data_IF_295199391917
#
_entry.id   IF_295199391917
#
_cell.length_a   1.000
_cell.length_b   1.000
_cell.length_c   1.000
_cell.angle_alpha   90.00
_cell.angle_beta   90.00
_cell.angle_gamma   90.00
#
_symmetry.space_group_name_H-M   'P 1'
#
loop_
_entity.id
_entity.type
_entity.pdbx_description
1 polymer ?
#
# COMPACT_ATOMS: atom_id res chain seq x y z
N UNK A 1 -25.50 -37.59 -12.42
CA UNK A 1 -24.49 -39.31 -12.88
C UNK A 1 -22.73 -38.47 -12.06
N UNK A 2 -22.40 -38.75 -11.07
CA UNK A 2 -21.34 -38.16 -10.41
C UNK A 2 -19.65 -38.99 -10.69
N UNK A 3 -18.56 -38.36 -11.03
CA UNK A 3 -17.84 -39.55 -11.36
C UNK A 3 -16.52 -38.89 -10.18
N UNK A 4 -16.61 -40.41 -9.46
CA UNK A 4 -15.55 -40.76 -8.29
C UNK A 4 -14.81 -40.74 -8.62
N UNK A 5 -13.57 -39.84 -7.85
CA UNK A 5 -12.54 -40.42 -8.32
C UNK A 5 -11.07 -40.17 -7.38
N UNK A 6 -10.92 -41.42 -6.55
CA UNK A 6 -10.57 -41.86 -5.38
C UNK A 6 -8.85 -41.69 -6.09
N UNK A 7 -7.97 -41.01 -5.39
CA UNK A 7 -6.73 -40.94 -5.71
C UNK A 7 -6.15 -40.75 -4.35
N UNK A 8 -5.38 -42.29 -3.96
CA UNK A 8 -4.33 -42.43 -3.08
C UNK A 8 -3.41 -41.75 -2.38
N UNK A 9 -3.33 -42.13 -0.88
CA UNK A 9 -2.54 -41.14 -0.38
C UNK A 9 -0.86 -41.88 -0.91
N UNK A 10 0.20 -40.87 -0.50
CA UNK A 10 1.38 -41.59 -0.64
C UNK A 10 2.31 -40.37 -0.10
N UNK A 11 3.03 -41.15 1.07
CA UNK A 11 4.38 -41.09 2.09
C UNK A 11 5.41 -39.85 1.51
N UNK A 12 6.01 -38.91 2.69
CA UNK A 12 7.17 -38.77 2.32
C UNK A 12 8.19 -37.96 1.51
N UNK A 13 8.76 -36.49 2.29
CA UNK A 13 9.95 -36.74 2.15
C UNK A 13 10.50 -35.28 2.93
N UNK A 14 10.97 -35.49 4.25
CA UNK A 14 12.03 -34.04 4.97
C UNK A 14 12.72 -33.62 4.13
N UNK A 15 13.22 -32.63 4.21
CA UNK A 15 14.57 -32.05 3.28
C UNK A 15 14.58 -30.74 4.08
N UNK A 16 15.37 -30.82 5.13
CA UNK A 16 15.98 -30.04 6.20
C UNK A 16 17.34 -29.22 5.42
N UNK A 17 17.44 -27.96 5.07
CA UNK A 17 17.96 -27.05 4.41
C UNK A 17 19.01 -26.65 5.84
N UNK A 18 20.04 -26.60 5.88
CA UNK A 18 21.04 -26.57 7.05
C UNK A 18 21.81 -25.27 6.10
N UNK A 19 21.38 -24.22 6.50
CA UNK A 19 21.98 -22.68 6.01
C UNK A 19 23.33 -22.69 7.11
N UNK A 20 24.21 -22.84 6.27
CA UNK A 20 25.97 -22.44 6.88
C UNK A 20 26.06 -20.96 7.28
N UNK A 21 25.63 -20.89 8.44
CA UNK A 21 26.76 -19.09 8.67
C UNK A 21 28.07 -18.89 8.71
N UNK A 22 28.40 -17.98 7.56
CA UNK A 22 29.81 -17.32 7.69
C UNK A 22 29.37 -16.33 8.93
N UNK A 23 30.73 -16.84 10.03
CA UNK A 23 30.72 -15.30 10.97
C UNK A 23 32.05 -15.60 10.79
N UNK A 24 33.29 -14.89 10.82
CA UNK A 24 34.23 -14.52 10.86
C UNK A 24 34.88 -14.52 12.00
N UNK A 25 36.10 -15.13 12.68
CA UNK A 25 36.66 -14.72 14.05
C UNK A 25 37.25 -13.54 14.01
N UNK A 26 36.74 -12.90 15.07
CA UNK A 26 37.31 -11.80 15.56
C UNK A 26 38.36 -12.42 16.80
N UNK A 27 39.62 -12.48 16.08
CA UNK A 27 40.39 -12.74 17.11
C UNK A 27 42.09 -12.26 16.71
N UNK A 28 41.99 -10.97 16.91
CA UNK A 28 44.05 -10.85 16.99
C UNK A 28 44.08 -9.98 18.20
N UNK A 29 45.00 -10.22 18.75
CA UNK A 29 45.46 -9.44 20.12
C UNK A 29 47.11 -8.46 19.66
N UNK A 30 47.05 -7.49 20.27
CA UNK A 30 48.86 -6.89 20.50
C UNK A 30 49.24 -6.52 19.22
N UNK A 31 48.92 -4.48 19.63
CA UNK A 31 50.53 -4.20 19.90
C UNK A 31 51.08 -3.16 18.65
N UNK A 32 52.06 -2.61 19.02
CA UNK A 32 53.16 -1.52 18.02
C UNK A 32 52.69 -0.70 16.99
N UNK A 33 52.07 0.80 17.22
CA UNK A 33 53.09 1.72 16.83
C UNK A 33 54.22 1.79 15.61
N UNK A 34 53.47 2.06 14.82
CA UNK A 34 54.75 3.23 13.84
C UNK A 34 54.47 4.34 12.97
N UNK A 35 54.64 5.23 13.34
CA UNK A 35 54.38 6.79 12.66
C UNK A 35 55.00 6.99 11.34
N UNK A 36 53.61 7.21 10.80
CA UNK A 36 53.68 7.90 9.55
C UNK A 36 52.67 8.94 8.80
N UNK A 37 53.73 9.63 9.01
CA UNK A 37 53.05 11.06 8.03
C UNK A 37 51.97 10.76 7.01
N UNK A 38 50.48 9.99 7.08
CA UNK A 38 49.80 10.14 5.61
C UNK A 38 48.84 10.73 6.10
N UNK A 39 48.55 11.75 5.26
CA UNK A 39 47.62 12.72 5.01
C UNK A 39 46.05 11.79 5.48
N UNK A 40 45.36 12.37 6.44
CA UNK A 40 44.68 12.03 7.00
C UNK A 40 43.22 12.65 6.50
N UNK A 41 42.92 11.72 5.01
CA UNK A 41 41.21 11.57 4.36
C UNK A 41 40.63 11.19 5.40
N UNK A 42 40.29 12.67 6.12
CA UNK A 42 38.83 12.82 6.82
C UNK A 42 37.96 12.35 5.65
N UNK A 43 37.04 11.57 5.60
CA UNK A 43 36.22 11.28 4.78
C UNK A 43 35.07 12.20 5.48
N UNK A 44 35.03 13.71 4.87
CA UNK A 44 34.14 14.29 5.20
C UNK A 44 32.94 13.33 3.97
N UNK A 45 31.73 13.72 5.00
CA UNK A 45 30.65 12.92 3.65
C UNK A 45 30.61 13.87 2.51
N UNK A 46 30.62 13.11 1.36
CA UNK A 46 30.86 13.82 0.33
C UNK A 46 29.59 14.61 0.07
N UNK A 47 29.57 15.45 -0.85
CA UNK A 47 27.88 15.76 -1.71
C UNK A 47 27.29 14.15 -2.21
N UNK A 48 27.48 13.57 -2.63
CA UNK A 48 27.09 12.23 -3.05
C UNK A 48 26.33 11.89 -1.45
N UNK A 49 26.70 11.85 -0.53
CA UNK A 49 26.27 11.15 0.53
C UNK A 49 25.17 12.14 1.16
N UNK A 50 25.14 13.44 1.15
CA UNK A 50 24.30 14.48 1.01
C UNK A 50 23.08 14.37 0.53
N UNK A 51 23.03 14.20 -0.68
CA UNK A 51 22.38 13.73 -2.30
C UNK A 51 21.21 12.76 -1.70
N UNK A 52 21.99 11.57 -1.50
CA UNK A 52 20.91 10.06 -1.29
C UNK A 52 20.33 9.96 0.20
N UNK A 53 20.87 11.00 1.08
CA UNK A 53 19.72 11.12 2.33
C UNK A 53 18.80 12.46 1.99
N UNK A 54 18.98 13.28 1.40
CA UNK A 54 17.92 13.73 1.06
C UNK A 54 16.88 13.32 -0.06
N UNK A 55 17.08 12.31 -0.72
CA UNK A 55 16.22 11.68 -1.77
C UNK A 55 15.34 10.56 -0.69
N UNK A 56 16.20 10.15 0.41
CA UNK A 56 14.93 8.92 1.47
C UNK A 56 14.72 9.63 2.51
N UNK A 57 15.06 11.23 2.28
CA UNK A 57 14.07 12.00 3.52
C UNK A 57 12.79 12.69 2.97
N UNK A 58 13.05 12.46 0.94
CA UNK A 58 12.11 13.47 0.39
C UNK A 58 10.83 12.32 0.33
N UNK A 59 11.54 11.14 -0.24
CA UNK A 59 10.02 10.22 -0.37
C UNK A 59 9.38 9.09 0.55
N UNK A 60 10.49 9.53 1.93
CA UNK A 60 9.72 8.98 3.45
C UNK A 60 8.78 10.04 3.93
N UNK A 61 8.53 11.23 3.30
CA UNK A 61 7.63 12.03 3.62
C UNK A 61 6.30 11.71 2.26
N UNK A 62 6.84 11.44 1.05
CA UNK A 62 5.88 10.91 0.10
C UNK A 62 4.86 10.06 0.91
N UNK A 63 5.73 8.63 1.43
CA UNK A 63 5.48 7.18 1.80
C UNK A 63 4.54 7.55 3.05
N UNK A 64 4.82 8.78 3.85
CA UNK A 64 4.25 9.02 4.75
C UNK A 64 2.63 9.68 4.41
N UNK A 65 2.32 10.53 3.56
CA UNK A 65 1.34 10.66 2.81
C UNK A 65 0.37 10.05 2.28
N UNK A 66 0.86 8.98 1.50
CA UNK A 66 0.16 7.75 1.18
C UNK A 66 0.06 7.03 2.69
N UNK A 67 0.57 6.90 3.56
CA UNK A 67 0.19 6.33 4.61
C UNK A 67 -1.07 6.44 5.37
N UNK A 68 -1.12 8.12 5.69
CA UNK A 68 -2.06 8.44 6.08
C UNK A 68 -3.37 8.42 5.50
N UNK A 69 -3.23 8.50 3.97
CA UNK A 69 -4.57 8.34 3.01
C UNK A 69 -4.85 6.38 3.12
N UNK A 70 -4.07 5.73 3.61
CA UNK A 70 -4.41 4.54 3.45
C UNK A 70 -4.84 4.41 5.08
N UNK A 71 -4.14 5.30 5.94
CA UNK A 71 -5.37 4.72 7.19
C UNK A 71 -6.10 5.52 7.00
N UNK A 72 -6.44 6.25 6.78
CA UNK A 72 -7.91 7.22 6.26
C UNK A 72 -9.08 6.10 5.98
N UNK A 73 -8.92 5.32 4.99
CA UNK A 73 -9.06 3.78 4.73
C UNK A 73 -9.59 3.06 5.64
N UNK A 74 -8.78 2.74 6.54
CA UNK A 74 -8.83 1.71 7.69
C UNK A 74 -10.21 1.42 8.35
N UNK A 75 -11.02 0.49 7.90
CA UNK A 75 -12.30 0.76 8.84
C UNK A 75 -13.46 0.74 7.55
N UNK A 76 -13.39 1.18 6.26
CA UNK A 76 -14.15 1.32 5.15
C UNK A 76 -14.80 -0.08 4.74
N UNK A 77 -15.52 -1.40 5.48
CA UNK A 77 -15.59 -2.52 5.35
C UNK A 77 -17.14 -2.28 4.72
N UNK A 78 -17.39 -2.99 3.57
CA UNK A 78 -18.38 -3.08 3.36
C UNK A 78 -19.40 -3.59 3.98
N UNK A 79 -20.75 -2.77 3.96
CA UNK A 79 -21.91 -3.15 5.00
C UNK A 79 -22.36 -4.57 4.61
N UNK A 80 -22.16 -5.54 5.42
CA UNK A 80 -23.00 -7.07 5.60
C UNK A 80 -24.09 -6.93 6.05
N UNK A 81 -24.66 -6.19 5.45
CA UNK A 81 -26.38 -6.06 5.69
C UNK A 81 -27.42 -6.23 4.33
N UNK A 82 -28.40 -6.74 4.48
CA UNK A 82 -29.73 -7.15 3.35
C UNK A 82 -30.48 -5.71 3.17
N UNK A 83 -30.03 -4.90 4.51
CA UNK A 83 -31.20 -3.51 4.60
C UNK A 83 -30.61 -2.35 3.63
N UNK A 84 -31.44 -2.36 2.42
CA UNK A 84 -30.64 -0.96 1.86
C UNK A 84 -30.23 0.53 2.04
N UNK A 85 -31.22 0.60 3.51
CA UNK A 85 -30.97 1.86 3.97
C UNK A 85 -29.64 1.90 4.33
N UNK A 86 -29.47 0.86 5.29
CA UNK A 86 -28.76 0.43 5.88
C UNK A 86 -26.79 0.47 5.15
N UNK A 87 -27.17 -0.07 3.69
CA UNK A 87 -26.17 -0.46 2.70
C UNK A 87 -25.46 1.18 1.85
N UNK A 88 -26.85 1.69 1.98
CA UNK A 88 -26.67 3.41 1.40
C UNK A 88 -25.71 4.19 2.58
N UNK A 89 -26.32 4.17 4.09
CA UNK A 89 -25.35 5.10 4.93
C UNK A 89 -24.03 4.70 4.89
N UNK A 90 -23.45 2.86 5.03
CA UNK A 90 -22.38 2.87 4.59
C UNK A 90 -21.73 3.14 3.55
N UNK A 91 -22.35 3.18 2.30
CA UNK A 91 -21.62 3.61 1.51
C UNK A 91 -21.46 5.04 1.07
N UNK A 92 -22.46 5.96 1.94
CA UNK A 92 -22.00 7.65 1.99
C UNK A 92 -21.34 7.92 3.01
N UNK A 93 -20.87 7.00 4.03
CA UNK A 93 -19.76 6.89 5.07
C UNK A 93 -18.38 7.22 3.86
N UNK A 94 -18.10 5.78 3.54
CA UNK A 94 -17.12 5.61 3.27
C UNK A 94 -16.44 6.82 2.23
N UNK A 95 -17.48 7.17 1.02
CA UNK A 95 -17.41 8.19 0.07
C UNK A 95 -17.15 9.48 0.42
N UNK A 96 -17.45 9.82 2.26
CA UNK A 96 -17.38 11.24 3.03
C UNK A 96 -15.92 11.06 2.99
N UNK A 97 -15.29 9.21 4.01
CA UNK A 97 -13.86 9.02 4.47
C UNK A 97 -13.27 9.58 3.17
N UNK A 98 -13.23 8.90 1.92
CA UNK A 98 -12.98 8.91 1.07
C UNK A 98 -12.31 10.35 0.23
N UNK A 99 -13.57 11.21 0.27
CA UNK A 99 -13.02 12.58 -0.01
C UNK A 99 -12.39 13.29 1.14
N UNK A 100 -12.93 13.43 2.50
CA UNK A 100 -11.76 13.84 2.80
C UNK A 100 -10.09 13.70 2.73
N UNK A 101 -9.90 11.81 2.90
CA UNK A 101 -8.96 11.17 2.86
C UNK A 101 -7.87 12.06 1.40
N UNK A 102 -8.88 11.60 0.21
CA UNK A 102 -8.05 12.18 -0.68
C UNK A 102 -7.57 13.59 -0.70
N UNK A 103 -8.26 14.66 -0.27
CA UNK A 103 -8.33 15.93 -0.26
C UNK A 103 -7.50 16.50 0.41
N UNK A 104 -6.73 16.04 1.82
CA UNK A 104 -5.70 15.68 2.79
C UNK A 104 -4.38 15.62 1.76
N UNK A 105 -4.18 13.91 1.16
CA UNK A 105 -3.59 13.68 0.51
C UNK A 105 -2.93 14.65 -0.53
N UNK A 106 -3.91 14.83 -1.59
CA UNK A 106 -3.48 16.26 -2.39
C UNK A 106 -3.04 17.39 -1.66
N UNK A 107 -3.65 17.80 -0.71
CA UNK A 107 -3.09 18.99 -0.37
C UNK A 107 -1.55 18.79 0.56
N UNK A 108 -1.18 17.67 0.95
CA UNK A 108 0.11 16.90 1.69
C UNK A 108 0.90 17.13 0.55
N UNK A 109 0.46 16.71 -0.41
CA UNK A 109 1.37 16.64 -2.02
C UNK A 109 1.40 17.93 -2.50
N UNK A 110 0.77 18.53 -2.42
CA UNK A 110 0.99 20.18 -2.96
C UNK A 110 2.05 21.01 -1.90
N UNK A 111 1.73 20.49 -0.46
CA UNK A 111 2.95 21.14 0.53
C UNK A 111 4.57 20.45 0.28
N UNK A 112 4.34 19.38 -0.75
CA UNK A 112 6.10 19.27 -0.72
C UNK A 112 6.92 19.69 -0.90
N UNK A 113 8.01 19.73 -1.16
CA UNK A 113 9.59 20.77 -1.98
C UNK A 113 9.46 19.52 -2.93
N UNK A 114 10.15 20.52 -3.84
CA UNK A 114 10.81 19.74 -5.19
C UNK A 114 11.32 18.59 -4.54
N UNK A 115 11.51 17.54 -5.25
CA UNK A 115 12.32 15.91 -5.36
C UNK A 115 13.52 16.55 -5.13
N UNK A 116 14.49 16.24 -4.83
CA UNK A 116 16.01 16.01 -5.18
C UNK A 116 16.77 14.91 -5.81
N UNK A 117 15.70 13.81 -6.12
CA UNK A 117 15.50 12.82 -6.69
C UNK A 117 14.96 12.79 -8.50
N UNK A 118 15.63 12.30 -9.33
CA UNK A 118 15.15 12.24 -10.89
C UNK A 118 13.91 11.70 -11.13
N UNK A 119 12.54 12.69 -11.60
CA UNK A 119 10.67 11.84 -11.42
C UNK A 119 10.59 11.64 -10.45
N UNK A 120 10.67 12.15 -8.87
CA UNK A 120 10.07 12.54 -8.31
C UNK A 120 8.85 13.64 -8.25
N UNK A 121 9.08 14.45 -8.93
CA UNK A 121 7.80 15.45 -9.23
C UNK A 121 7.21 15.07 -9.95
N UNK A 122 7.36 14.77 -11.05
CA UNK A 122 6.62 13.23 -12.17
C UNK A 122 5.68 12.57 -11.22
N UNK A 123 6.02 11.48 -10.03
CA UNK A 123 5.76 10.89 -9.07
C UNK A 123 4.73 11.62 -8.35
N UNK A 124 5.18 12.81 -8.23
CA UNK A 124 3.94 13.51 -7.07
C UNK A 124 2.53 13.91 -7.95
N UNK A 125 3.09 14.11 -9.13
CA UNK A 125 2.15 15.08 -10.10
C UNK A 125 1.02 13.94 -10.73
N UNK A 126 1.63 12.85 -10.36
CA UNK A 126 0.78 11.46 -11.06
C UNK A 126 -0.13 11.09 -10.09
N UNK A 127 0.23 11.40 -8.72
CA UNK A 127 -0.78 11.07 -7.62
C UNK A 127 -1.66 11.84 -7.43
N UNK A 128 -1.27 13.66 -7.39
CA UNK A 128 -2.28 14.47 -7.72
C UNK A 128 -3.25 14.39 -8.81
N UNK A 129 -3.05 13.50 -9.66
CA UNK A 129 -3.84 13.46 -10.81
C UNK A 129 -4.90 12.17 -10.72
N UNK A 130 -4.61 11.28 -10.47
CA UNK A 130 -4.87 9.83 -10.05
C UNK A 130 -6.05 10.19 -8.80
N UNK A 131 -5.10 10.99 -7.69
CA UNK A 131 -6.17 10.78 -6.31
C UNK A 131 -7.25 12.16 -6.32
N UNK A 132 -6.90 13.54 -7.49
CA UNK A 132 -7.60 14.13 -7.52
C UNK A 132 -8.87 13.61 -8.97
N UNK A 133 -9.06 12.86 -9.13
CA UNK A 133 -9.85 11.89 -9.78
C UNK A 133 -10.68 11.34 -8.88
N UNK A 134 -9.86 10.82 -8.26
CA UNK A 134 -10.69 10.04 -7.17
C UNK A 134 -11.63 10.60 -6.26
N UNK A 135 -10.47 11.70 -5.83
CA UNK A 135 -11.89 13.07 -4.84
C UNK A 135 -13.21 13.70 -5.55
N UNK A 136 -12.69 14.04 -7.20
CA UNK A 136 -14.00 14.00 -7.74
C UNK A 136 -15.06 13.04 -8.08
N UNK A 137 -14.61 11.89 -8.48
CA UNK A 137 -15.76 11.06 -8.81
C UNK A 137 -16.35 10.01 -7.15
N UNK A 138 -15.60 10.35 -6.04
CA UNK A 138 -16.13 10.24 -4.71
C UNK A 138 -17.88 11.57 -4.41
N UNK A 139 -16.91 12.54 -4.73
CA UNK A 139 -17.73 13.48 -4.39
C UNK A 139 -19.01 13.51 -5.30
N UNK A 140 -19.13 13.21 -6.51
CA UNK A 140 -20.22 12.68 -7.59
C UNK A 140 -20.71 11.35 -6.89
N UNK A 141 -20.43 9.98 -6.47
CA UNK A 141 -21.27 9.30 -6.49
C UNK A 141 -21.46 9.32 -4.91
N UNK A 142 -21.59 9.94 -3.34
CA UNK A 142 -21.76 10.14 -2.80
C UNK A 142 -23.37 11.42 -2.92
N UNK A 143 -23.39 12.11 -4.00
CA UNK A 143 -24.24 12.75 -4.39
C UNK A 143 -25.32 11.95 -4.97
N UNK A 144 -24.58 10.70 -5.44
CA UNK A 144 -25.91 10.44 -6.07
C UNK A 144 -26.33 8.91 -5.12
N UNK A 145 -25.49 8.60 -4.66
CA UNK A 145 -26.22 7.68 -3.49
C UNK A 145 -26.92 8.47 -2.15
N UNK A 146 -26.63 9.63 -1.88
CA UNK A 146 -27.37 10.16 -0.76
C UNK A 146 -28.85 10.78 -1.28
N UNK A 147 -28.92 10.86 -2.20
CA UNK A 147 -30.18 11.52 -3.49
C UNK A 147 -31.18 10.48 -3.52
N UNK A 148 -30.65 8.72 -3.55
CA UNK A 148 -31.26 7.71 -3.61
C UNK A 148 -32.08 7.69 -2.96
N UNK A 149 -33.67 7.33 -3.51
CA UNK A 149 -34.74 7.09 -2.54
C UNK A 149 -34.61 5.75 -1.90
N UNK A 150 -34.80 6.09 -0.59
CA UNK A 150 -34.75 5.10 0.03
C UNK A 150 -36.72 4.34 0.17
N UNK A 151 -37.44 5.06 0.23
CA UNK A 151 -38.54 4.02 -0.69
C UNK A 151 -38.46 3.10 -1.84
N UNK A 152 -37.46 3.36 -2.32
CA UNK A 152 -37.04 2.07 -3.69
C UNK A 152 -35.67 1.59 -3.28
N UNK A 153 -36.15 0.38 -2.55
CA UNK A 153 -34.47 -0.71 -2.51
C UNK A 153 -33.90 -0.92 -3.75
N UNK A 154 -33.93 -1.09 -4.83
CA UNK A 154 -33.70 -1.28 -6.23
C UNK A 154 -33.04 -0.11 -6.57
N UNK A 155 -33.63 1.12 -6.08
CA UNK A 155 -32.68 1.76 -7.52
C UNK A 155 -31.63 2.38 -6.49
N UNK A 156 -32.21 2.46 -4.78
CA UNK A 156 -30.91 2.58 -3.75
C UNK A 156 -29.63 1.81 -4.21
N UNK A 157 -30.14 0.65 -4.38
CA UNK A 157 -28.97 -0.46 -4.92
C UNK A 157 -28.20 -0.16 -5.64
N UNK A 158 -29.03 0.30 -7.25
CA UNK A 158 -28.52 0.51 -8.42
C UNK A 158 -27.39 1.52 -8.23
N UNK A 159 -27.76 2.89 -7.77
CA UNK A 159 -27.25 4.26 -7.31
C UNK A 159 -25.69 3.96 -6.43
N UNK A 160 -26.05 2.42 -5.24
CA UNK A 160 -24.47 2.17 -4.96
C UNK A 160 -23.77 1.25 -6.07
N UNK A 161 -23.79 0.70 -6.86
CA UNK A 161 -23.57 -0.32 -7.41
C UNK A 161 -22.47 1.03 -8.85
N UNK A 162 -24.08 1.72 -8.75
CA UNK A 162 -23.06 2.64 -9.87
C UNK A 162 -21.97 3.61 -9.46
N UNK A 163 -22.34 3.96 -8.12
CA UNK A 163 -20.76 4.64 -7.19
C UNK A 163 -19.70 3.48 -7.78
N UNK A 164 -19.94 2.40 -6.86
CA UNK A 164 -19.03 1.39 -6.98
C UNK A 164 -18.52 1.36 -8.05
N UNK A 165 -18.88 0.90 -9.09
CA UNK A 165 -17.99 0.84 -10.54
C UNK A 165 -17.29 2.24 -11.09
N UNK A 166 -17.79 3.15 -10.81
CA UNK A 166 -17.37 4.29 -11.14
C UNK A 166 -15.91 4.92 -10.44
N UNK A 167 -15.85 4.58 -9.45
CA UNK A 167 -14.47 4.27 -8.60
C UNK A 167 -13.65 3.67 -8.97
N UNK A 168 -14.55 2.06 -9.29
CA UNK A 168 -13.27 0.93 -9.50
C UNK A 168 -12.34 1.27 -11.16
N UNK A 169 -12.93 1.96 -12.09
CA UNK A 169 -12.21 2.16 -12.98
C UNK A 169 -10.84 3.26 -12.64
N UNK A 170 -10.62 3.89 -11.75
CA UNK A 170 -9.51 4.49 -11.41
C UNK A 170 -8.48 3.89 -11.32
N UNK A 171 -7.10 4.42 -11.90
CA UNK A 171 -6.20 3.65 -11.86
C UNK A 171 -4.74 4.27 -10.78
N UNK A 172 -5.58 3.53 -9.77
CA UNK A 172 -4.28 4.55 -8.38
C UNK A 172 -3.59 3.54 -8.18
N UNK A 173 -3.13 2.88 -8.80
CA UNK A 173 -1.67 1.88 -8.96
C UNK A 173 -0.46 2.18 -10.17
N UNK A 174 -1.15 2.97 -10.60
CA UNK A 174 -0.16 3.74 -11.90
C UNK A 174 0.69 4.49 -11.44
N UNK A 175 0.71 5.12 -10.29
CA UNK A 175 1.80 6.46 -9.84
C UNK A 175 2.96 5.37 -9.06
N UNK A 176 2.66 4.07 -8.37
CA UNK A 176 3.10 3.17 -8.09
C UNK A 176 4.18 2.86 -8.75
N UNK A 177 3.59 1.98 -9.99
CA UNK A 177 3.90 1.06 -11.15
C UNK A 177 5.45 1.93 -11.78
N UNK A 178 4.87 3.53 -11.59
CA UNK A 178 6.25 4.38 -11.99
C UNK A 178 7.33 4.85 -11.04
N UNK A 179 7.13 4.77 -10.23
CA UNK A 179 7.82 4.45 -8.68
C UNK A 179 8.63 3.62 -8.93
N UNK A 180 7.93 2.42 -9.02
CA UNK A 180 8.96 1.10 -8.92
C UNK A 180 9.84 1.18 -10.36
N UNK A 181 9.27 1.41 -11.13
CA UNK A 181 10.34 1.44 -12.95
C UNK A 181 11.26 2.46 -12.79
N UNK A 182 11.37 3.37 -11.77
CA UNK A 182 12.65 4.42 -11.90
C UNK A 182 13.24 3.52 -10.21
N UNK A 183 14.76 3.40 -10.61
CA UNK A 183 15.48 2.53 -9.60
C UNK A 183 15.80 3.26 -8.58
N UNK A 184 15.77 4.75 -9.22
CA UNK A 184 16.67 5.97 -7.99
C UNK A 184 15.22 6.18 -6.94
N UNK A 185 13.98 6.31 -7.42
CA UNK A 185 13.13 6.51 -6.53
C UNK A 185 12.72 4.89 -5.47
N UNK A 186 12.61 3.96 -6.28
CA UNK A 186 12.56 2.49 -5.54
C UNK A 186 13.21 2.34 -4.45
N UNK A 187 15.14 2.46 -5.03
CA UNK A 187 16.32 2.44 -3.95
C UNK A 187 15.93 3.49 -2.96
N UNK A 188 15.84 4.54 -3.03
CA UNK A 188 15.45 5.40 -1.82
C UNK A 188 13.96 5.35 -0.78
N UNK A 189 13.02 4.72 -1.69
CA UNK A 189 12.24 3.99 -0.69
C UNK A 189 12.59 3.00 -0.12
N UNK A 190 13.11 1.68 -0.77
CA UNK A 190 13.58 1.17 0.19
C UNK A 190 14.05 0.95 1.58
N UNK A 191 15.11 2.28 1.32
CA UNK A 191 16.09 3.00 2.46
C UNK A 191 14.95 3.50 3.57
N UNK A 192 13.67 4.34 3.30
CA UNK A 192 12.69 5.43 3.86
C UNK A 192 11.76 4.18 5.04
N UNK A 193 11.91 4.63 5.90
CA UNK A 193 11.12 3.96 6.78
C UNK A 193 9.27 3.89 6.97
N UNK A 194 9.09 4.95 6.37
CA UNK A 194 7.52 5.28 6.55
C UNK A 194 7.02 4.14 4.94
N UNK A 195 7.96 4.18 3.70
CA UNK A 195 7.72 3.17 2.50
C UNK A 195 7.50 1.90 2.74
N UNK A 196 8.44 1.19 4.10
CA UNK A 196 8.69 0.14 4.45
C UNK A 196 7.52 -0.62 5.43
N UNK A 197 7.12 0.63 6.36
CA UNK A 197 5.82 0.70 6.41
C UNK A 197 3.95 0.77 5.78
N UNK A 198 4.17 1.48 4.85
CA UNK A 198 3.29 1.03 4.20
C UNK A 198 3.22 -0.07 3.09
N UNK A 199 4.56 -0.58 2.67
CA UNK A 199 4.69 -2.01 2.13
C UNK A 199 3.84 -3.17 3.24
N UNK A 200 4.33 -2.56 4.15
CA UNK A 200 3.87 -3.84 5.31
C UNK A 200 2.16 -3.90 5.38
N UNK A 201 1.95 -2.80 5.10
CA UNK A 201 0.18 -2.53 5.46
C UNK A 201 -0.67 -3.13 4.24
N UNK A 202 0.43 -2.94 3.17
CA UNK A 202 -0.44 -3.00 2.01
C UNK A 202 -0.32 -4.34 1.62
N UNK A 203 0.75 -5.43 2.11
CA UNK A 203 1.20 -6.86 1.95
C UNK A 203 -0.41 -7.65 3.26
N UNK A 204 -0.15 -6.86 4.02
CA UNK A 204 -1.25 -7.51 5.20
C UNK A 204 -2.78 -7.54 4.64
N UNK A 205 -2.88 -6.04 3.51
CA UNK A 205 -4.18 -6.12 3.50
C UNK A 205 -4.82 -7.56 2.61
N UNK A 206 -3.36 -7.25 1.30
CA UNK A 206 -3.58 -8.38 0.16
C UNK A 206 -3.98 -10.06 0.77
N UNK A 207 -2.78 -10.16 1.65
CA UNK A 207 -3.29 -11.43 2.42
C UNK A 207 -4.61 -11.67 3.00
N UNK A 208 -5.13 -10.53 3.79
CA UNK A 208 -6.59 -10.84 4.45
C UNK A 208 -7.65 -10.82 3.61
N UNK A 209 -7.12 -10.16 2.35
CA UNK A 209 -8.29 -10.36 1.05
C UNK A 209 -8.35 -11.62 0.19
N UNK A 210 -7.02 -12.30 0.65
CA UNK A 210 -7.03 -13.80 -0.05
C UNK A 210 -7.81 -14.86 1.20
N UNK A 211 -7.58 -14.67 2.61
CA UNK A 211 -8.38 -15.28 3.49
C UNK A 211 -9.54 -15.27 3.11
N UNK A 212 -10.13 -14.10 3.00
CA UNK A 212 -11.82 -13.82 2.89
C UNK A 212 -12.20 -14.60 1.37
N UNK A 213 -11.23 -14.83 0.63
CA UNK A 213 -11.55 -15.22 -0.56
C UNK A 213 -11.40 -17.02 -0.49
N UNK A 214 -10.89 -17.34 0.27
CA UNK A 214 -10.36 -18.92 0.91
C UNK A 214 -11.39 -19.80 1.84
N UNK A 215 -11.94 -18.82 2.91
CA UNK A 215 -12.85 -19.10 3.84
C UNK A 215 -14.08 -19.35 3.13
N UNK A 216 -14.69 -18.89 2.17
CA UNK A 216 -15.57 -18.80 1.76
C UNK A 216 -16.62 -20.24 1.60
N UNK A 217 -15.31 -21.21 1.17
CA UNK A 217 -15.61 -22.51 0.82
C UNK A 217 -15.84 -23.56 1.75
N UNK A 218 -15.21 -23.97 3.26
CA UNK A 218 -15.69 -24.90 3.93
C UNK A 218 -16.49 -24.48 5.00
N UNK A 219 -17.94 -24.75 4.52
CA UNK A 219 -19.22 -25.37 5.44
C UNK A 219 -19.03 -26.86 5.96
N UNK A 220 -17.81 -27.35 7.32
CA UNK A 220 -17.74 -28.27 7.66
C UNK A 220 -19.42 -29.56 7.35
N UNK A 221 -18.88 -30.43 6.67
CA UNK A 221 -20.36 -31.19 6.33
C UNK A 221 -21.14 -31.38 8.07
N UNK A 222 -22.52 -30.94 7.96
CA UNK A 222 -23.34 -32.21 8.82
C UNK A 222 -22.56 -33.23 8.89
N UNK A 223 -21.89 -34.21 10.26
CA UNK A 223 -21.46 -35.42 10.42
C UNK A 223 -22.89 -36.36 10.51
N UNK A 224 -22.94 -36.97 9.96
CA UNK A 224 -23.50 -38.34 10.26
C UNK A 224 -23.46 -39.52 11.31
#
# INVERSE_FOLDING_TARGET
MRPRLTFLAAAAASLALVVTGCSEEANNSGDEQQGGSGNGQSQQPGAQGQGKQAGTQWIDGFCGSMGNFAQAMQGTQPPNSQDPSAVKQAMSQMLGNMTQGATKLVSDMDSMKPSPINGGDKLVTGVKQSYGQLLDSAKQAKTKVDSAPESNPQATMQAVQSASGELGKIDLQKPFKELQSNKELAGAAQQAPKCQQLAQAAAQQQQQQQQQQQGGGQQPAPGN
#
